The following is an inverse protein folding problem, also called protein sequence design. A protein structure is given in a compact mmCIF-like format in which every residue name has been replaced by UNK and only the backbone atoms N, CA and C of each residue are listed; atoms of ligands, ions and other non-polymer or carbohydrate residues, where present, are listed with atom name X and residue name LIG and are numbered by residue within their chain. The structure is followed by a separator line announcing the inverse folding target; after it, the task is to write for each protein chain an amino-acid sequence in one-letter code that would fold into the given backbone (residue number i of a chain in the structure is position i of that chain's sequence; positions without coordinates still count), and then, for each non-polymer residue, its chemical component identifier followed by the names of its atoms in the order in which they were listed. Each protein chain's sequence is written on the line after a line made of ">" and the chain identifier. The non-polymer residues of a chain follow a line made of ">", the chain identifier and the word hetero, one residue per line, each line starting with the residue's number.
data_IF_302130017734
#
_entry.id   IF_302130017734
#
_cell.length_a   1.000
_cell.length_b   1.000
_cell.length_c   1.000
_cell.angle_alpha   90.00
_cell.angle_beta   90.00
_cell.angle_gamma   90.00
#
_symmetry.space_group_name_H-M   'P 1'
#
loop_
_entity.id
_entity.type
_entity.pdbx_description
1 polymer ?
#
# COMPACT_ATOMS: atom_id res chain seq x y z
N UNK A 1 15.10 -4.21 13.78
CA UNK A 1 14.33 -4.18 12.27
C UNK A 1 14.21 -2.21 12.34
N UNK A 2 14.71 -2.17 11.05
CA UNK A 2 14.61 -1.04 11.10
C UNK A 2 12.73 -0.91 11.37
N UNK A 3 12.44 0.82 11.49
CA UNK A 3 10.82 1.34 11.53
C UNK A 3 10.12 1.20 10.37
N UNK A 4 9.35 0.29 10.23
CA UNK A 4 8.15 0.47 8.86
C UNK A 4 6.78 1.80 8.72
N UNK A 5 7.17 2.73 8.53
CA UNK A 5 5.86 3.95 8.61
C UNK A 5 5.10 3.35 7.84
N UNK A 6 3.66 3.59 8.25
CA UNK A 6 2.06 2.94 7.84
C UNK A 6 1.48 4.47 8.31
N UNK A 7 0.77 4.73 7.44
CA UNK A 7 -0.51 5.52 6.84
C UNK A 7 -1.58 5.06 6.12
N UNK A 8 -2.82 5.25 7.01
CA UNK A 8 -3.76 4.93 6.64
C UNK A 8 -5.14 5.78 6.58
N UNK A 9 -6.24 6.00 5.56
CA UNK A 9 -6.71 6.80 5.48
C UNK A 9 -8.13 6.03 5.41
N UNK A 10 -9.05 6.86 5.64
CA UNK A 10 -10.76 6.11 5.89
C UNK A 10 -11.49 6.09 4.75
N UNK A 11 -12.19 5.08 4.71
CA UNK A 11 -13.33 4.97 3.80
C UNK A 11 -13.96 6.34 3.54
N UNK A 12 -14.60 6.61 2.35
CA UNK A 12 -15.08 7.82 1.66
C UNK A 12 -14.42 8.87 2.53
N UNK A 13 -12.74 9.09 1.92
CA UNK A 13 -12.60 10.54 2.72
C UNK A 13 -13.04 11.42 1.12
N UNK A 14 -13.27 12.86 1.71
CA UNK A 14 -13.44 13.52 0.57
C UNK A 14 -12.52 14.50 -0.06
N UNK A 15 -11.80 14.62 -0.85
CA UNK A 15 -10.86 15.39 -1.36
C UNK A 15 -11.42 16.57 -1.48
N UNK A 16 -11.90 17.72 -0.24
CA UNK A 16 -11.85 19.17 -0.57
C UNK A 16 -10.73 20.23 -0.40
N UNK A 17 -10.32 20.94 -1.01
CA UNK A 17 -8.86 21.49 -1.94
C UNK A 17 -8.34 22.31 -0.76
N UNK A 18 -8.97 22.72 0.14
CA UNK A 18 -8.33 23.54 1.20
C UNK A 18 -8.62 23.35 2.94
N UNK A 19 -8.92 22.28 3.42
CA UNK A 19 -8.78 21.37 4.21
C UNK A 19 -8.36 20.08 4.90
N UNK A 20 -7.73 19.73 5.39
CA UNK A 20 -7.37 18.01 6.34
C UNK A 20 -8.47 17.68 6.19
N UNK A 21 -8.60 16.38 5.47
CA UNK A 21 -9.44 15.71 5.53
C UNK A 21 -10.06 15.18 6.78
N UNK A 22 -10.61 15.64 8.13
CA UNK A 22 -10.62 14.85 8.86
C UNK A 22 -10.89 13.37 8.95
N UNK A 23 -10.28 12.89 9.64
CA UNK A 23 -10.17 11.28 9.71
C UNK A 23 -11.73 11.27 10.43
N UNK A 24 -12.99 10.74 10.20
CA UNK A 24 -13.91 10.55 11.00
C UNK A 24 -13.43 9.67 12.17
N UNK A 25 -12.51 9.81 13.02
CA UNK A 25 -12.88 9.30 14.62
C UNK A 25 -13.23 10.61 15.09
N UNK A 26 -14.73 10.49 16.06
CA UNK A 26 -15.05 11.92 16.55
C UNK A 26 -14.20 12.44 17.05
N UNK A 27 -13.09 12.64 17.21
CA UNK A 27 -11.82 13.22 18.08
C UNK A 27 -11.07 14.05 17.54
N UNK A 28 -10.42 13.76 16.30
CA UNK A 28 -10.20 15.24 15.95
C UNK A 28 -8.49 14.24 14.56
N UNK A 29 -7.87 15.47 14.44
CA UNK A 29 -6.68 14.91 13.30
C UNK A 29 -5.54 14.33 14.48
N UNK A 30 -5.45 13.46 14.81
CA UNK A 30 -4.22 12.93 15.64
C UNK A 30 -3.34 12.21 14.84
N UNK A 31 -1.97 12.47 14.86
CA UNK A 31 -1.38 11.43 14.29
C UNK A 31 -1.14 10.15 14.71
N UNK A 32 -2.01 9.25 13.94
CA UNK A 32 -1.87 7.48 14.38
C UNK A 32 -0.31 7.23 14.25
N UNK A 33 0.22 7.16 15.35
CA UNK A 33 1.05 6.31 15.78
C UNK A 33 0.80 4.60 15.35
N UNK A 34 1.21 4.41 14.21
CA UNK A 34 1.08 2.98 13.47
C UNK A 34 1.95 2.10 13.76
N UNK A 35 1.76 0.92 15.10
CA UNK A 35 3.11 0.28 14.84
C UNK A 35 3.30 -1.47 14.66
N UNK A 36 3.78 -1.70 13.91
CA UNK A 36 3.61 -3.28 13.41
C UNK A 36 3.25 -4.28 14.25
N UNK A 37 2.70 -3.77 15.41
CA UNK A 37 1.94 -4.40 16.82
C UNK A 37 0.60 -4.67 16.06
N UNK A 38 0.10 -3.05 15.76
CA UNK A 38 -1.22 -2.91 15.72
C UNK A 38 -2.11 -3.21 14.86
N UNK A 39 -0.98 -3.07 13.31
CA UNK A 39 -1.21 -4.00 11.95
C UNK A 39 -1.53 -5.67 12.28
N UNK A 40 -0.58 -6.32 13.22
CA UNK A 40 -0.55 -8.06 13.35
C UNK A 40 -1.63 -8.74 14.29
N UNK A 41 -2.66 -7.80 14.65
CA UNK A 41 -3.71 -8.11 15.28
C UNK A 41 -4.92 -8.21 14.33
N UNK A 42 -4.93 -9.34 13.46
CA UNK A 42 -5.90 -10.08 12.95
C UNK A 42 -7.55 -10.10 13.08
N UNK A 43 -7.89 -10.42 14.48
CA UNK A 43 -9.30 -10.34 14.91
C UNK A 43 -9.64 -9.20 15.49
N UNK A 44 -9.06 -8.03 15.47
CA UNK A 44 -9.20 -6.69 15.21
C UNK A 44 -9.26 -5.97 14.42
N UNK A 45 -9.07 -6.78 13.04
CA UNK A 45 -8.84 -6.08 11.89
C UNK A 45 -9.76 -5.73 10.96
N UNK A 46 -10.43 -4.20 11.32
CA UNK A 46 -10.98 -3.51 10.53
C UNK A 46 -10.38 -3.45 9.34
N UNK A 47 -11.04 -4.02 8.00
CA UNK A 47 -9.98 -4.83 6.61
C UNK A 47 -9.34 -2.85 6.54
N UNK A 48 -7.78 -3.06 6.35
CA UNK A 48 -7.17 -1.76 6.38
C UNK A 48 -7.50 -0.79 4.88
N UNK A 49 -8.62 -0.23 5.45
CA UNK A 49 -8.64 1.03 4.57
C UNK A 49 -7.34 1.52 3.59
N UNK A 50 -7.24 2.25 2.44
CA UNK A 50 -5.75 2.82 1.90
C UNK A 50 -5.02 2.66 2.78
N UNK A 51 -3.80 2.06 2.71
CA UNK A 51 -2.69 1.74 3.80
C UNK A 51 -1.43 1.69 2.72
N UNK A 52 -0.49 2.93 3.51
CA UNK A 52 0.64 2.71 3.02
C UNK A 52 2.09 1.93 4.12
N UNK A 53 2.89 1.02 3.48
CA UNK A 53 3.63 0.47 4.14
C UNK A 53 5.47 0.69 3.22
N UNK A 54 6.18 1.53 4.30
CA UNK A 54 7.24 1.68 3.56
C UNK A 54 8.79 1.01 4.18
N UNK A 55 9.14 0.54 3.69
CA UNK A 55 10.41 -0.50 4.50
C UNK A 55 11.57 -0.01 3.44
N UNK A 56 12.54 0.01 4.20
CA UNK A 56 14.15 -0.49 3.46
C UNK A 56 14.57 -1.41 2.86
N UNK A 57 14.70 -1.86 1.66
CA UNK A 57 15.23 -2.95 0.96
C UNK A 57 16.64 -2.59 0.01
N UNK A 58 17.58 -3.02 0.45
CA UNK A 58 18.77 -2.60 -0.15
C UNK A 58 19.00 -3.69 -1.31
N UNK A 59 18.21 -4.47 -2.13
CA UNK A 59 18.33 -5.63 -3.08
C UNK A 59 17.24 -6.01 -3.34
N UNK A 60 17.14 -6.71 -4.91
CA UNK A 60 15.66 -7.72 -5.53
C UNK A 60 15.53 -8.53 -4.67
N UNK A 61 16.93 -9.28 -4.18
CA UNK A 61 16.52 -10.68 -3.55
C UNK A 61 15.69 -9.66 -1.87
N UNK A 62 16.54 -9.08 -1.40
CA UNK A 62 15.20 -8.43 -0.14
C UNK A 62 13.45 -8.01 -0.37
N UNK A 63 13.34 -7.00 -1.72
CA UNK A 63 12.78 -7.13 -2.30
C UNK A 63 11.14 -8.28 -2.62
N UNK A 64 12.05 -9.58 -2.77
CA UNK A 64 11.07 -10.71 -3.55
C UNK A 64 11.36 -11.41 -2.30
N UNK A 65 11.92 -11.13 -0.64
CA UNK A 65 11.48 -11.68 0.87
C UNK A 65 10.46 -10.93 1.07
N UNK A 66 10.58 -9.43 0.87
CA UNK A 66 9.26 -8.42 1.46
C UNK A 66 8.26 -9.01 0.81
N UNK A 67 8.28 -9.23 -0.55
CA UNK A 67 6.82 -9.68 -1.12
C UNK A 67 6.20 -10.89 -0.80
N UNK A 68 6.90 -12.00 -0.11
CA UNK A 68 6.64 -13.14 0.14
C UNK A 68 5.98 -12.75 1.72
N UNK A 69 7.17 -12.11 2.53
CA UNK A 69 6.53 -12.00 3.54
C UNK A 69 4.88 -11.68 3.92
N UNK A 70 4.93 -10.10 2.81
CA UNK A 70 3.76 -9.73 3.22
C UNK A 70 2.65 -10.66 2.39
N UNK A 71 2.90 -10.86 1.30
CA UNK A 71 1.57 -11.12 0.20
C UNK A 71 1.38 -12.60 0.44
N UNK A 72 2.49 -13.78 1.00
CA UNK A 72 2.44 -15.58 1.02
C UNK A 72 3.53 -15.77 0.56
N UNK A 73 3.96 -16.86 0.71
CA UNK A 73 5.31 -17.54 0.04
C UNK A 73 5.11 -17.89 -1.65
N UNK A 74 4.02 -18.12 -2.06
CA UNK A 74 3.80 -18.07 -3.53
C UNK A 74 4.11 -17.04 -4.09
N UNK A 75 4.24 -15.94 -3.35
CA UNK A 75 4.04 -14.80 -4.41
C UNK A 75 5.90 -14.27 -4.95
N UNK A 76 6.29 -13.89 -5.48
CA UNK A 76 7.45 -13.43 -6.05
C UNK A 76 7.79 -11.84 -6.69
N UNK A 77 8.97 -11.62 -6.71
CA UNK A 77 9.29 -10.66 -7.57
C UNK A 77 8.85 -10.35 -9.43
N UNK A 78 7.89 -9.90 -9.58
CA UNK A 78 7.52 -9.73 -11.56
C UNK A 78 8.54 -8.86 -11.86
N UNK A 79 7.78 -8.32 -13.05
CA UNK A 79 8.08 -7.12 -13.83
C UNK A 79 8.58 -5.84 -13.39
N UNK A 80 9.37 -4.84 -13.25
CA UNK A 80 9.93 -3.57 -13.36
C UNK A 80 9.61 -2.45 -14.21
N UNK A 81 8.25 -2.12 -14.18
CA UNK A 81 7.80 -0.93 -15.28
C UNK A 81 8.33 0.51 -14.45
N UNK A 82 9.56 1.15 -15.32
CA UNK A 82 9.56 2.37 -14.74
C UNK A 82 8.35 3.38 -14.61
N UNK A 83 8.48 4.12 -13.75
CA UNK A 83 7.43 5.21 -13.30
C UNK A 83 7.92 6.54 -14.13
N UNK A 84 6.92 7.65 -13.72
CA UNK A 84 7.22 8.90 -14.00
C UNK A 84 8.38 9.86 -13.41
N UNK A 85 8.78 8.60 -12.45
CA UNK A 85 9.65 9.23 -11.19
C UNK A 85 11.32 8.37 -11.72
N UNK A 86 11.84 9.28 -12.10
CA UNK A 86 13.42 8.57 -12.46
C UNK A 86 13.90 7.88 -11.48
N UNK A 87 14.46 6.83 -11.38
CA UNK A 87 15.08 5.44 -10.81
C UNK A 87 14.20 4.84 -10.08
N UNK A 88 12.32 5.17 -10.13
CA UNK A 88 11.47 4.43 -9.62
C UNK A 88 10.55 3.87 -10.38
N UNK A 89 10.81 2.15 -9.69
CA UNK A 89 9.83 1.06 -10.38
C UNK A 89 8.56 1.13 -9.95
N UNK A 90 7.30 0.97 -10.75
CA UNK A 90 6.42 -0.08 -10.40
C UNK A 90 6.84 -1.52 -10.06
N UNK A 91 6.49 -2.48 -9.41
CA UNK A 91 6.64 -3.62 -9.04
C UNK A 91 5.40 -4.39 -9.45
N UNK A 92 5.07 -5.07 -10.23
CA UNK A 92 4.48 -6.32 -10.62
C UNK A 92 4.76 -7.49 -9.73
N UNK A 93 4.01 -8.28 -8.91
CA UNK A 93 3.60 -9.03 -8.26
C UNK A 93 3.04 -10.61 -8.76
N UNK A 94 4.30 -11.92 -8.89
CA UNK A 94 3.70 -12.60 -10.15
C UNK A 94 3.34 -13.91 -8.73
N UNK A 95 2.23 -14.57 -9.00
CA UNK A 95 1.56 -15.61 -8.39
C UNK A 95 2.38 -16.60 -8.56
N UNK A 96 1.90 -17.98 -7.73
CA UNK A 96 2.42 -19.28 -7.82
C UNK A 96 1.34 -20.05 -9.06
N UNK A 97 0.78 -19.58 -10.01
CA UNK A 97 -0.29 -20.04 -11.03
C UNK A 97 -1.01 -21.00 -10.81
N UNK A 98 -1.83 -20.91 -9.23
CA UNK A 98 -2.17 -21.80 -8.58
C UNK A 98 -3.77 -21.15 -8.73
N UNK A 99 -4.74 -21.83 -7.86
CA UNK A 99 -6.40 -21.46 -8.25
C UNK A 99 -6.46 -20.89 -6.39
N UNK A 100 -7.49 -20.08 -6.24
CA UNK A 100 -7.34 -19.04 -5.42
C UNK A 100 -7.75 -19.64 -3.68
N UNK A 101 -7.80 -21.12 -4.11
CA UNK A 101 -8.20 -22.04 -2.67
C UNK A 101 -6.72 -22.85 -2.32
N UNK A 102 -5.90 -22.96 -3.29
CA UNK A 102 -5.11 -23.46 -3.19
C UNK A 102 -3.51 -22.63 -3.33
N UNK A 103 -3.39 -21.43 -3.89
CA UNK A 103 -2.04 -20.61 -3.79
C UNK A 103 -1.82 -20.43 -2.67
N UNK A 104 -0.55 -19.71 -2.79
CA UNK A 104 0.54 -19.63 -1.60
C UNK A 104 0.28 -17.84 -1.55
N UNK A 105 0.35 -16.95 -2.58
CA UNK A 105 0.10 -16.00 -3.28
C UNK A 105 -1.49 -15.27 -3.30
N UNK A 106 -2.55 -15.11 -1.62
CA UNK A 106 -3.55 -14.84 -2.30
C UNK A 106 -3.85 -13.42 -2.41
N UNK A 107 -3.42 -12.65 -3.33
CA UNK A 107 -3.24 -11.92 -4.04
C UNK A 107 -4.88 -12.11 -4.78
N UNK A 108 -6.18 -10.87 -3.89
CA UNK A 108 -7.58 -10.67 -4.32
C UNK A 108 -7.81 -9.41 -4.69
N UNK A 109 -7.26 -8.39 -3.92
CA UNK A 109 -7.24 -7.02 -3.86
C UNK A 109 -5.86 -6.34 -4.86
N UNK A 110 -6.84 -5.12 -5.00
CA UNK A 110 -5.96 -4.01 -5.56
C UNK A 110 -4.51 -3.70 -4.72
N UNK A 111 -3.22 -4.16 -5.58
CA UNK A 111 -2.44 -3.61 -4.01
C UNK A 111 -1.00 -2.74 -5.46
N UNK A 112 -0.43 -1.76 -4.89
CA UNK A 112 0.37 -1.20 -5.86
C UNK A 112 1.96 -1.07 -4.74
N UNK A 113 3.14 -1.90 -5.35
CA UNK A 113 4.33 -1.81 -4.84
C UNK A 113 5.35 -0.81 -5.60
N UNK A 114 5.96 0.00 -5.17
CA UNK A 114 7.01 0.87 -5.68
C UNK A 114 8.15 0.77 -5.26
N UNK A 115 9.44 0.46 -5.73
CA UNK A 115 10.68 0.32 -5.32
C UNK A 115 11.62 1.50 -6.04
N UNK A 116 12.57 2.01 -5.18
CA UNK A 116 13.47 3.06 -5.40
C UNK A 116 14.98 2.29 -5.26
N UNK A 117 15.62 1.57 -5.73
CA UNK A 117 16.81 0.82 -5.73
C UNK A 117 17.82 1.69 -5.11
N UNK A 118 18.22 3.06 -5.66
CA UNK A 118 19.12 3.82 -5.26
C UNK A 118 18.86 4.21 -3.67
N UNK A 119 17.67 4.75 -3.23
CA UNK A 119 17.52 5.07 -2.12
C UNK A 119 17.09 4.18 -1.44
N UNK A 120 17.20 2.43 -1.96
CA UNK A 120 17.04 1.31 -1.01
C UNK A 120 15.57 1.30 -0.31
N UNK A 121 14.49 1.92 -0.84
CA UNK A 121 13.36 1.98 -0.40
C UNK A 121 12.09 1.38 -1.13
N UNK A 122 11.12 0.80 -0.11
CA UNK A 122 10.16 -0.21 -1.18
C UNK A 122 8.49 0.95 -0.53
N UNK A 123 7.69 1.31 -1.30
CA UNK A 123 6.51 1.36 -1.00
C UNK A 123 5.52 0.42 -1.47
N UNK A 124 4.48 0.08 -0.38
CA UNK A 124 3.47 -1.09 -0.74
C UNK A 124 2.15 -0.65 -0.27
N UNK A 125 1.22 -0.15 -1.39
CA UNK A 125 -0.33 0.20 -0.90
C UNK A 125 -1.03 -1.26 -0.80
N UNK A 126 -1.84 -0.77 0.24
CA UNK A 126 -3.45 -1.66 0.30
C UNK A 126 -4.42 -1.13 -0.18
N UNK A 127 -4.67 -0.77 -1.48
CA UNK A 127 -5.86 0.33 -1.93
C UNK A 127 -7.08 -0.97 -1.19
N UNK A 128 -7.28 -1.65 -0.94
CA UNK A 128 -8.62 -2.91 -0.60
C UNK A 128 -9.36 -3.03 -2.61
N UNK A 129 -10.45 -3.52 -2.23
CA UNK A 129 -11.75 -3.79 -3.33
C UNK A 129 -12.77 -2.05 -3.65
N UNK A 130 -12.77 -1.87 -2.24
CA UNK A 130 -13.71 -0.63 -2.36
C UNK A 130 -12.77 0.66 -2.51
N UNK A 131 -13.42 1.36 -3.88
CA UNK A 131 -12.45 3.00 -3.34
C UNK A 131 -12.59 4.08 -2.01
N UNK A 132 -11.41 4.77 -1.82
CA UNK A 132 -11.32 5.21 -0.83
C UNK A 132 -11.65 6.38 -0.48
N UNK A 133 -10.80 7.29 -1.66
CA UNK A 133 -10.80 8.51 -2.25
C UNK A 133 -12.00 9.08 -3.35
N UNK A 134 -13.49 9.28 -3.03
CA UNK A 134 -14.33 10.07 -3.93
C UNK A 134 -14.06 11.42 -4.22
N UNK A 135 -14.75 12.11 -5.21
CA UNK A 135 -14.96 13.72 -5.30
C UNK A 135 -16.39 13.34 -4.79
N UNK A 136 -16.80 14.76 -4.28
CA UNK A 136 -18.17 14.76 -3.39
C UNK A 136 -19.01 14.82 -4.44
N UNK A 137 -18.75 15.19 -5.75
CA UNK A 137 -20.27 15.69 -6.74
C UNK A 137 -19.88 14.46 -8.22
N UNK A 138 -19.34 13.49 -7.73
CA UNK A 138 -18.87 12.74 -9.34
C UNK A 138 -18.54 11.21 -8.41
N UNK A 139 -18.53 10.09 -9.12
CA UNK A 139 -18.47 8.51 -8.96
C UNK A 139 -17.16 8.34 -9.38
N UNK A 140 -16.12 9.15 -9.18
CA UNK A 140 -14.79 9.30 -9.69
C UNK A 140 -14.11 8.89 -8.63
N UNK A 141 -13.26 7.71 -8.34
CA UNK A 141 -12.39 7.06 -7.56
C UNK A 141 -10.80 7.85 -7.91
N UNK A 142 -10.62 8.16 -6.75
CA UNK A 142 -8.56 9.16 -6.96
C UNK A 142 -7.92 7.78 -5.90
N UNK A 143 -8.07 6.73 -5.93
CA UNK A 143 -6.74 5.81 -5.02
C UNK A 143 -5.75 5.84 -5.54
N UNK A 144 -6.26 5.34 -6.70
CA UNK A 144 -5.04 5.33 -8.10
C UNK A 144 -4.09 6.64 -8.23
N UNK A 145 -4.87 8.21 -8.17
CA UNK A 145 -4.47 9.21 -8.46
C UNK A 145 -3.60 10.14 -6.92
N UNK A 146 -4.04 9.27 -5.79
CA UNK A 146 -3.04 9.47 -4.46
C UNK A 146 -2.23 8.71 -4.34
N UNK A 147 -1.89 7.35 -4.85
CA UNK A 147 -0.31 6.39 -5.31
C UNK A 147 0.35 7.00 -5.96
N UNK A 148 -0.35 7.44 -7.14
CA UNK A 148 0.58 8.30 -7.93
C UNK A 148 1.48 9.53 -8.21
N UNK A 149 0.47 10.18 -7.02
CA UNK A 149 0.70 11.69 -6.82
C UNK A 149 2.00 11.41 -5.92
N UNK A 150 2.17 9.93 -5.13
CA UNK A 150 3.82 9.91 -4.37
C UNK A 150 4.80 9.97 -4.84
N UNK A 151 5.58 10.91 -4.13
CA UNK A 151 7.05 10.64 -4.63
C UNK A 151 8.15 10.55 -3.91
N UNK A 152 9.21 9.49 -4.10
CA UNK A 152 10.05 9.48 -3.15
C UNK A 152 11.28 10.55 -3.13
N UNK A 153 11.71 11.36 -1.76
CA UNK A 153 12.40 12.48 -1.75
C UNK A 153 13.76 11.62 -0.85
#
# INVERSE_FOLDING_TARGET
>A
MPPSIFIVAGQNTPLSGDECPKVYTSEGCDKATNSAAIIKDWQNYHSPQWAIVIKNIASDGELDKFLKERYGEGCSLGEKKATKQDGVFNISIKGDGLDMGETKCPLNFMTVVKYYPAKQKVVAWNIGQACNFYYPTAATCYDMEMTDSFIFE
#
